data_IF_669506992634
#
_entry.id   IF_669506992634
#
_cell.length_a   1.000
_cell.length_b   1.000
_cell.length_c   1.000
_cell.angle_alpha   90.00
_cell.angle_beta   90.00
_cell.angle_gamma   90.00
#
_symmetry.space_group_name_H-M   'P 1'
#
loop_
_entity.id
_entity.type
_entity.pdbx_description
1 polymer ?
#
# COMPACT_ATOMS: atom_id res chain seq x y z
N UNK A 1 17.13 16.85 14.52
CA UNK A 1 17.39 15.60 14.64
C UNK A 1 18.14 15.32 13.40
N UNK A 2 19.04 14.67 12.94
CA UNK A 2 19.43 14.22 11.58
C UNK A 2 19.45 13.04 11.57
N UNK A 3 18.28 12.40 9.87
CA UNK A 3 18.48 11.35 10.11
C UNK A 3 19.37 10.18 9.86
N UNK A 4 19.80 9.39 10.18
CA UNK A 4 20.47 8.33 10.11
C UNK A 4 20.82 7.76 8.66
N UNK A 5 21.45 8.29 7.85
CA UNK A 5 21.89 7.64 6.57
C UNK A 5 22.57 6.07 6.97
N UNK A 6 21.31 5.14 6.87
CA UNK A 6 21.65 3.88 6.93
C UNK A 6 21.79 3.25 5.86
N UNK A 7 21.44 3.84 4.94
CA UNK A 7 22.82 2.75 3.47
C UNK A 7 24.38 2.95 3.31
N UNK A 8 24.35 4.25 3.95
CA UNK A 8 25.86 4.53 4.16
C UNK A 8 26.64 3.63 5.67
N UNK A 9 25.93 3.73 6.18
CA UNK A 9 26.24 2.88 7.46
C UNK A 9 26.07 1.41 7.16
N UNK A 10 25.62 0.76 6.60
CA UNK A 10 25.47 -0.85 5.96
C UNK A 10 26.27 -1.04 5.01
N UNK A 11 26.97 0.10 3.76
CA UNK A 11 27.64 0.00 2.92
C UNK A 11 26.57 -0.89 1.78
N UNK A 12 25.08 -0.45 2.24
CA UNK A 12 24.06 -0.66 1.20
C UNK A 12 24.01 -0.06 -0.14
N UNK A 13 24.13 -0.71 -1.36
CA UNK A 13 23.81 -0.22 -2.84
C UNK A 13 22.87 -0.38 -3.48
N UNK A 14 22.25 -0.13 -4.09
CA UNK A 14 20.91 -0.19 -4.79
C UNK A 14 20.34 -1.66 -5.44
N UNK A 15 21.72 -2.50 -5.71
CA UNK A 15 21.53 -3.59 -5.92
C UNK A 15 21.12 -4.52 -4.40
N UNK A 16 21.34 -3.89 -3.24
CA UNK A 16 20.44 -4.17 -2.68
C UNK A 16 19.15 -4.37 -1.88
N UNK A 17 18.89 -2.84 -2.46
CA UNK A 17 17.77 -2.25 -2.14
C UNK A 17 16.71 -2.95 -3.02
N UNK A 18 17.22 -3.36 -4.41
CA UNK A 18 16.37 -4.23 -4.94
C UNK A 18 15.97 -5.73 -4.68
N UNK A 19 17.24 -6.04 -4.27
CA UNK A 19 17.03 -7.41 -3.66
C UNK A 19 16.18 -7.80 -2.78
N UNK A 20 15.88 -6.54 -1.50
CA UNK A 20 15.65 -6.45 -0.52
C UNK A 20 14.02 -6.12 -1.25
N UNK A 21 13.61 -5.55 -2.34
CA UNK A 21 12.29 -5.49 -3.13
C UNK A 21 12.08 -6.87 -3.57
N UNK A 22 13.31 -7.42 -4.21
CA UNK A 22 11.93 -8.52 -4.61
C UNK A 22 11.96 -9.94 -4.11
N UNK A 23 12.92 -9.75 -3.04
CA UNK A 23 12.71 -10.69 -1.91
C UNK A 23 11.07 -10.38 -1.16
N UNK A 24 10.65 -9.75 -0.53
CA UNK A 24 9.54 -8.88 -0.37
C UNK A 24 8.55 -9.27 -1.03
N UNK A 25 8.27 -9.07 -2.58
CA UNK A 25 7.38 -9.27 -3.52
C UNK A 25 7.63 -10.66 -3.70
N UNK A 26 8.58 -11.22 -3.59
CA UNK A 26 7.92 -13.01 -4.07
C UNK A 26 7.60 -13.67 -2.81
N UNK A 27 7.32 -13.26 -1.79
CA UNK A 27 6.83 -13.19 -0.20
C UNK A 27 5.15 -12.69 -0.51
N UNK A 28 5.14 -11.86 -1.38
CA UNK A 28 3.28 -11.53 -1.44
C UNK A 28 2.90 -12.21 -2.52
N UNK A 29 3.51 -12.50 -3.35
CA UNK A 29 2.99 -13.71 -4.61
C UNK A 29 3.09 -15.14 -4.07
N UNK A 30 3.22 -15.20 -3.13
CA UNK A 30 2.96 -16.70 -2.37
C UNK A 30 1.84 -16.51 -1.18
N UNK A 31 1.18 -15.46 -0.99
CA UNK A 31 0.22 -15.03 -0.27
C UNK A 31 1.19 -15.04 1.09
N UNK A 32 2.38 -14.74 1.60
CA UNK A 32 3.14 -14.96 2.99
C UNK A 32 3.51 -13.21 3.38
N UNK A 33 1.90 -12.72 3.98
CA UNK A 33 2.05 -11.48 3.99
C UNK A 33 3.06 -11.01 5.01
N UNK A 34 2.78 -11.81 6.55
CA UNK A 34 3.29 -11.39 7.61
C UNK A 34 4.74 -11.78 7.45
N UNK A 35 5.74 -12.99 6.35
CA UNK A 35 7.03 -12.66 6.20
C UNK A 35 7.71 -11.37 5.06
N UNK A 36 6.36 -10.96 4.25
CA UNK A 36 6.97 -10.01 3.04
C UNK A 36 7.16 -8.68 4.18
N UNK A 37 6.19 -8.34 5.32
CA UNK A 37 6.23 -7.24 5.45
C UNK A 37 7.57 -6.77 6.48
N UNK A 38 8.18 -7.57 6.85
CA UNK A 38 9.51 -6.36 7.46
C UNK A 38 10.36 -6.50 6.18
N UNK A 39 10.53 -6.82 5.18
CA UNK A 39 11.51 -6.50 3.90
C UNK A 39 11.28 -4.90 3.56
N UNK A 40 9.56 -4.81 3.40
CA UNK A 40 8.95 -3.39 3.00
C UNK A 40 9.15 -2.42 4.30
N UNK A 41 9.09 -2.86 5.33
CA UNK A 41 9.16 -1.65 6.49
C UNK A 41 10.85 -1.33 6.74
N UNK A 42 11.64 -2.55 6.75
CA UNK A 42 12.92 -1.69 5.94
C UNK A 42 13.32 -1.05 5.24
N UNK A 43 12.35 -0.72 4.03
CA UNK A 43 12.53 -0.36 3.06
C UNK A 43 12.11 1.18 3.24
N UNK A 44 10.98 1.58 4.28
CA UNK A 44 10.62 2.48 4.62
C UNK A 44 11.63 3.14 5.37
N UNK A 45 12.43 2.36 6.23
CA UNK A 45 13.29 2.75 7.24
C UNK A 45 14.51 3.78 6.58
N UNK A 46 14.86 2.60 5.75
CA UNK A 46 16.20 3.04 4.59
C UNK A 46 15.79 4.32 3.94
N UNK A 47 14.49 5.12 4.10
CA UNK A 47 14.21 6.27 3.71
C UNK A 47 14.62 6.18 2.03
N UNK A 48 14.02 5.03 1.40
CA UNK A 48 14.38 4.62 0.27
C UNK A 48 12.71 5.40 -0.70
N UNK A 49 12.77 6.47 -0.70
CA UNK A 49 11.32 6.99 -1.27
C UNK A 49 10.77 6.71 -2.87
N UNK A 50 10.14 6.03 -2.46
CA UNK A 50 9.18 5.40 -3.81
C UNK A 50 7.62 5.47 -3.13
N UNK A 51 7.52 5.82 -3.77
CA UNK A 51 5.43 5.59 -3.58
C UNK A 51 4.63 4.01 -3.71
N UNK A 52 5.55 3.29 -5.28
CA UNK A 52 5.36 1.62 -5.24
C UNK A 52 5.52 1.11 -3.82
N UNK A 53 6.74 1.32 -3.15
CA UNK A 53 7.00 0.45 -2.07
C UNK A 53 5.95 1.02 -0.66
N UNK A 54 5.59 1.98 -0.98
CA UNK A 54 4.35 2.73 -0.17
C UNK A 54 3.18 1.89 -0.09
N UNK A 55 2.78 2.02 -1.51
CA UNK A 55 1.83 1.51 -1.92
C UNK A 55 1.43 -0.04 -1.59
N UNK A 56 2.29 -1.21 -1.49
CA UNK A 56 2.95 -2.45 -1.09
C UNK A 56 2.96 -2.31 -0.08
N UNK A 57 3.63 -1.22 0.74
CA UNK A 57 3.16 -1.59 2.53
C UNK A 57 1.86 -1.24 2.95
N UNK A 58 1.38 -0.75 2.35
CA UNK A 58 -0.37 0.02 2.47
C UNK A 58 -1.33 -1.74 2.39
N UNK A 59 -0.59 -1.93 1.41
CA UNK A 59 -1.36 -3.00 1.19
C UNK A 59 -1.26 -4.35 1.89
N UNK A 60 0.26 -4.79 2.05
CA UNK A 60 0.55 -5.57 3.14
C UNK A 60 -0.04 -5.65 4.31
N UNK A 61 -0.23 -4.68 4.94
CA UNK A 61 -1.29 -4.24 6.21
C UNK A 61 -2.66 -4.05 6.41
N UNK A 62 -2.87 -3.93 5.19
CA UNK A 62 -4.69 -4.17 4.78
C UNK A 62 -4.93 -6.02 4.98
N UNK A 63 -3.65 -6.69 4.50
CA UNK A 63 -4.36 -7.93 4.70
C UNK A 63 -3.82 -8.76 5.44
N UNK A 64 -2.95 -7.94 6.00
CA UNK A 64 -2.81 -8.31 7.73
C UNK A 64 -3.84 -7.87 8.44
N UNK A 65 -4.79 -7.46 7.98
CA UNK A 65 -6.39 -6.62 8.68
C UNK A 65 -5.65 -5.87 10.00
N UNK A 66 -4.44 -5.12 9.33
CA UNK A 66 -4.27 -3.71 10.15
C UNK A 66 -4.62 -2.41 9.67
N UNK A 67 -5.42 -2.23 9.04
CA UNK A 67 -6.34 -1.23 8.43
C UNK A 67 -5.45 0.26 9.00
N UNK A 68 -5.46 0.92 9.78
CA UNK A 68 -4.91 2.32 10.32
C UNK A 68 -3.34 1.82 9.82
N UNK A 69 -2.71 1.37 10.09
CA UNK A 69 -1.43 1.35 9.00
C UNK A 69 -1.42 1.34 7.69
N UNK A 70 -1.96 0.48 7.18
CA UNK A 70 -2.74 0.70 6.16
C UNK A 70 -2.91 2.14 5.53
N UNK A 71 -3.71 2.45 5.87
CA UNK A 71 -3.73 4.27 5.82
C UNK A 71 -2.96 4.95 5.73
N UNK A 72 -1.78 4.46 6.60
CA UNK A 72 -0.43 5.86 6.73
C UNK A 72 0.27 5.71 5.64
N UNK A 73 -0.24 4.36 5.03
CA UNK A 73 1.56 4.02 4.08
C UNK A 73 0.43 4.40 2.50
N UNK A 74 -1.01 4.47 2.16
CA UNK A 74 -1.64 5.17 1.07
C UNK A 74 -1.74 6.71 1.18
N UNK A 75 -1.73 6.80 2.25
CA UNK A 75 -1.67 8.82 2.24
C UNK A 75 -0.30 8.94 1.64
N UNK A 76 0.47 8.43 2.58
CA UNK A 76 2.06 8.84 1.79
C UNK A 76 2.35 7.98 0.78
N UNK A 77 1.85 7.26 -0.54
CA UNK A 77 1.85 6.60 -1.49
C UNK A 77 1.02 7.65 -2.59
N UNK A 78 -0.20 7.92 -1.82
CA UNK A 78 -0.85 9.04 -3.10
C UNK A 78 -0.20 10.54 -3.12
N UNK A 79 0.74 11.06 -1.92
CA UNK A 79 1.17 12.10 -1.56
C UNK A 79 2.43 12.75 -2.90
N UNK A 80 3.35 10.88 -3.29
CA UNK A 80 4.26 10.83 -3.87
C UNK A 80 3.69 10.97 -5.59
N UNK A 81 2.61 9.96 -5.72
CA UNK A 81 2.22 9.99 -6.69
C UNK A 81 0.62 10.24 -6.76
N UNK A 82 0.60 11.42 -7.06
CA UNK A 82 -0.99 11.75 -7.22
C UNK A 82 -1.79 10.50 -7.22
N UNK A 83 -3.06 10.30 -8.27
CA UNK A 83 -4.54 9.75 -8.09
C UNK A 83 -3.52 8.26 -8.72
N UNK A 84 -3.31 7.28 -7.67
CA UNK A 84 -3.17 5.68 -9.03
C UNK A 84 -4.55 5.03 -7.99
N UNK A 85 -5.30 4.29 -8.74
CA UNK A 85 -6.41 3.38 -9.20
C UNK A 85 -6.56 2.31 -7.82
N UNK A 86 -5.44 1.38 -7.77
CA UNK A 86 -5.60 0.51 -7.29
C UNK A 86 -5.34 0.78 -5.93
N UNK A 87 -4.46 2.06 -5.65
CA UNK A 87 -3.99 2.79 -4.21
C UNK A 87 -5.16 3.34 -3.36
N UNK A 88 -6.25 3.86 -4.57
CA UNK A 88 -7.37 4.02 -4.01
C UNK A 88 -8.60 3.02 -3.75
N UNK A 89 -8.76 1.95 -4.68
CA UNK A 89 -9.38 1.13 -4.29
C UNK A 89 -9.29 -0.07 -2.83
N UNK A 90 -7.76 -0.03 -2.34
CA UNK A 90 -7.24 -0.33 -1.08
C UNK A 90 -7.91 0.64 -0.11
N UNK A 91 -7.45 1.76 -0.28
CA UNK A 91 -7.90 2.90 0.84
C UNK A 91 -8.91 2.97 1.16
N UNK A 92 -10.32 2.89 0.12
CA UNK A 92 -11.91 2.49 0.15
C UNK A 92 -11.75 1.62 0.81
N UNK A 93 -11.43 0.27 0.68
CA UNK A 93 -11.16 -1.11 1.69
C UNK A 93 -10.80 -0.93 3.50
N UNK A 94 -9.93 -0.25 3.12
CA UNK A 94 -9.12 0.13 4.33
C UNK A 94 -10.25 1.11 5.28
N UNK A 95 -11.04 1.86 4.77
CA UNK A 95 -12.10 2.86 5.50
C UNK A 95 -13.27 2.18 5.90
N UNK A 96 -13.63 1.06 4.82
CA UNK A 96 -14.54 0.00 5.11
C UNK A 96 -14.50 -0.54 6.02
N UNK A 97 -13.13 -1.53 6.78
CA UNK A 97 -12.45 -2.13 7.72
C UNK A 97 -12.40 -1.31 8.95
N UNK A 98 -12.34 -0.12 8.70
CA UNK A 98 -12.45 0.77 10.17
C UNK A 98 -13.49 1.69 10.21
N UNK A 99 -15.02 1.06 9.92
CA UNK A 99 -16.10 0.88 9.98
C UNK A 99 -16.55 2.88 9.25
N UNK A 100 -15.40 3.51 8.39
CA UNK A 100 -15.57 4.77 8.31
C UNK A 100 -16.17 5.07 6.95
N UNK A 101 -17.37 4.63 6.53
CA UNK A 101 -18.87 3.72 5.54
C UNK A 101 -18.42 4.64 4.18
N UNK A 102 -18.45 6.45 5.16
CA UNK A 102 -18.98 7.29 3.80
C UNK A 102 -17.31 7.82 3.51
N UNK A 103 -16.14 7.73 3.84
CA UNK A 103 -15.29 7.55 3.11
C UNK A 103 -14.88 6.61 1.95
N UNK A 104 -15.28 5.36 2.57
CA UNK A 104 -15.07 4.21 1.46
C UNK A 104 -15.93 4.27 0.40
N UNK A 105 -17.80 4.80 0.74
CA UNK A 105 -18.09 4.92 -0.46
C UNK A 105 -17.68 5.91 -1.04
N UNK A 106 -17.32 7.70 -0.69
CA UNK A 106 -16.93 8.10 -1.65
C UNK A 106 -16.03 7.93 -2.55
N UNK A 107 -14.45 7.04 -2.13
CA UNK A 107 -13.55 6.40 -3.25
C UNK A 107 -14.24 5.11 -3.92
N UNK A 108 -15.48 4.39 -3.85
CA UNK A 108 -15.63 3.55 -4.54
C UNK A 108 -16.49 4.01 -5.63
N UNK A 109 -17.17 5.23 -5.33
CA UNK A 109 -18.11 5.63 -6.25
C UNK A 109 -17.41 6.83 -7.45
N UNK A 110 -15.71 7.01 -6.90
CA UNK A 110 -15.00 7.79 -7.83
C UNK A 110 -14.76 6.49 -9.03
N UNK A 111 -13.98 5.36 -8.18
CA UNK A 111 -13.55 4.36 -8.41
C UNK A 111 -15.02 3.15 -9.63
N UNK A 112 -16.16 3.88 -9.63
CA UNK A 112 -16.92 2.46 -10.19
C UNK A 112 -17.10 2.44 -11.86
N UNK A 113 -16.46 3.90 -12.42
CA UNK A 113 -16.42 3.70 -14.05
C UNK A 113 -15.10 3.86 -14.47
N UNK A 114 -13.95 3.59 -13.49
CA UNK A 114 -12.56 3.13 -13.76
C UNK A 114 -12.26 2.42 -15.03
N UNK A 115 -11.54 2.54 -16.23
CA UNK A 115 -11.62 1.95 -17.16
C UNK A 115 -10.92 0.16 -17.20
N UNK A 116 -10.29 0.18 -16.10
CA UNK A 116 -9.91 -1.30 -15.77
C UNK A 116 -10.91 -1.68 -15.14
N UNK A 117 -11.40 -3.31 -15.39
CA UNK A 117 -12.38 -3.72 -14.58
C UNK A 117 -12.01 -4.50 -13.25
N UNK A 118 -10.93 -4.32 -12.93
CA UNK A 118 -10.13 -5.20 -11.81
C UNK A 118 -10.14 -3.92 -10.80
N UNK A 119 -10.61 -3.07 -11.16
CA UNK A 119 -10.99 -1.52 -10.10
C UNK A 119 -12.41 -1.24 -10.05
N UNK A 120 -12.96 -0.68 -11.57
CA UNK A 120 -14.39 -0.77 -11.03
C UNK A 120 -15.38 -1.82 -10.95
N UNK A 121 -14.75 -3.70 -11.01
CA UNK A 121 -16.17 -4.58 -10.20
C UNK A 121 -15.89 -4.32 -8.86
N UNK A 122 -14.57 -4.27 -8.25
CA UNK A 122 -14.73 -4.43 -6.87
C UNK A 122 -15.29 -3.06 -5.99
N UNK A 123 -15.29 -1.72 -7.23
CA UNK A 123 -15.75 -1.09 -6.35
C UNK A 123 -17.29 -0.90 -6.41
N UNK A 124 -17.76 -1.26 -7.50
CA UNK A 124 -18.95 -1.57 -7.76
C UNK A 124 -19.83 -2.61 -6.51
N UNK A 125 -19.20 -3.47 -6.40
CA UNK A 125 -19.37 -4.64 -5.33
C UNK A 125 -19.13 -3.82 -3.89
N UNK A 126 -18.31 -2.98 -3.22
CA UNK A 126 -18.08 -2.39 -2.43
C UNK A 126 -19.55 -1.53 -2.58
N UNK A 127 -19.67 -0.46 -3.36
CA UNK A 127 -21.26 0.27 -3.47
C UNK A 127 -22.33 -0.71 -2.83
N UNK A 128 -22.22 -2.02 -3.78
CA UNK A 128 -23.30 -2.63 -3.03
C UNK A 128 -24.01 -3.48 -1.95
N UNK A 129 -22.29 -3.44 -1.40
CA UNK A 129 -22.35 -4.23 0.18
C UNK A 129 -22.56 -3.44 1.48
N UNK A 130 -22.10 -1.99 0.70
CA UNK A 130 -22.25 -0.68 1.81
C UNK A 130 -23.34 0.30 1.54
N UNK A 131 -24.10 0.33 0.38
CA UNK A 131 -24.99 1.46 0.18
C UNK A 131 -26.17 1.04 0.86
#
# INVERSE_FOLDING_TARGET
MGTINWLEKLNWTEEHIEDLRYTGYSYIRQGKYEIALPFFEALAVLEVDNAYDSQTLGAIYLELNDPKQALLYFDKALKSEGTHGPTLLNLAKAFFMLGKKDDGLRLAHILKNDPEPTISNPAKALILAYG
#
